data_IF_610006201451
#
_entry.id   IF_610006201451
#
_cell.length_a   1.000
_cell.length_b   1.000
_cell.length_c   1.000
_cell.angle_alpha   90.00
_cell.angle_beta   90.00
_cell.angle_gamma   90.00
#
_symmetry.space_group_name_H-M   'P 1'
#
loop_
_entity.id
_entity.type
_entity.pdbx_description
1 polymer ?
#
# COMPACT_ATOMS: atom_id res chain seq x y z
N UNK A 1 9.12 -22.09 9.99
CA UNK A 1 8.92 -21.43 11.34
C UNK A 1 8.69 -20.41 11.41
N UNK A 2 7.29 -20.39 12.51
CA UNK A 2 6.03 -19.39 12.41
C UNK A 2 6.54 -18.05 12.11
N UNK A 3 6.33 -17.36 11.58
CA UNK A 3 6.58 -15.97 11.26
C UNK A 3 5.12 -15.29 12.41
N UNK A 4 5.58 -15.17 13.90
CA UNK A 4 4.85 -14.04 14.71
C UNK A 4 5.08 -13.12 14.10
N UNK A 5 4.65 -12.87 13.32
CA UNK A 5 5.21 -11.11 13.42
C UNK A 5 4.46 -10.15 14.68
N UNK A 6 5.09 -9.35 15.20
CA UNK A 6 5.28 -8.70 16.45
C UNK A 6 4.05 -7.59 16.12
N UNK A 7 3.42 -7.36 14.73
CA UNK A 7 2.70 -6.55 14.05
C UNK A 7 1.45 -6.89 13.97
N UNK A 8 0.25 -6.30 14.73
CA UNK A 8 -0.87 -6.25 14.42
C UNK A 8 -1.87 -4.82 13.55
N UNK A 9 -2.30 -5.11 12.72
CA UNK A 9 -3.00 -4.13 11.85
C UNK A 9 -3.96 -3.36 13.37
N UNK A 10 -4.27 -1.96 13.59
CA UNK A 10 -5.32 -1.41 14.16
C UNK A 10 -6.64 -1.22 13.42
N UNK A 11 -7.85 -1.60 13.93
CA UNK A 11 -8.85 -1.85 13.38
C UNK A 11 -9.37 -0.10 13.58
N UNK A 12 -10.01 0.06 12.36
CA UNK A 12 -10.45 1.04 11.92
C UNK A 12 -12.02 1.49 12.92
N UNK A 13 -12.37 2.34 13.54
CA UNK A 13 -13.75 2.43 13.87
C UNK A 13 -14.92 2.62 12.63
N UNK A 14 -16.06 2.83 13.65
CA UNK A 14 -16.99 3.01 12.40
C UNK A 14 -17.06 3.79 11.29
N UNK A 15 -15.99 5.03 11.31
CA UNK A 15 -16.03 6.10 10.21
C UNK A 15 -14.70 5.38 9.13
N UNK A 16 -14.00 4.02 9.96
CA UNK A 16 -12.93 4.32 8.56
C UNK A 16 -11.93 4.45 9.34
N UNK A 17 -11.68 5.47 10.31
CA UNK A 17 -10.99 5.56 10.81
C UNK A 17 -9.77 5.18 12.04
N UNK A 18 -8.44 4.96 12.09
CA UNK A 18 -7.80 4.33 12.51
C UNK A 18 -6.65 5.50 13.83
N UNK A 19 -6.96 4.91 15.09
CA UNK A 19 -6.32 6.03 16.51
C UNK A 19 -4.62 5.54 15.90
N UNK A 20 -4.18 6.62 15.29
CA UNK A 20 -2.46 6.46 15.11
C UNK A 20 -1.90 7.04 16.07
N UNK A 21 -0.77 7.30 17.31
CA UNK A 21 -0.20 7.78 18.33
C UNK A 21 0.63 8.45 17.71
N UNK A 22 0.88 9.61 18.92
CA UNK A 22 2.43 10.05 18.45
C UNK A 22 3.62 9.77 18.22
N UNK A 23 4.06 8.35 18.63
CA UNK A 23 4.97 7.69 18.09
C UNK A 23 4.97 7.26 16.27
N UNK A 24 4.13 6.72 16.27
CA UNK A 24 3.50 6.31 15.11
C UNK A 24 3.28 7.35 14.23
N UNK A 25 2.75 8.21 14.25
CA UNK A 25 2.65 9.69 13.53
C UNK A 25 4.23 10.29 13.57
N UNK A 26 5.14 10.52 14.31
CA UNK A 26 6.81 10.48 14.03
C UNK A 26 7.29 9.96 13.24
N UNK A 27 7.36 8.33 13.73
CA UNK A 27 8.01 7.49 12.70
C UNK A 27 7.40 7.55 11.34
N UNK A 28 5.94 7.29 10.87
CA UNK A 28 5.71 8.09 9.71
C UNK A 28 6.53 8.95 8.69
N UNK A 29 6.68 10.43 9.65
CA UNK A 29 7.64 11.88 9.60
C UNK A 29 8.46 11.69 9.15
N UNK A 30 9.40 10.90 10.22
CA UNK A 30 10.84 10.22 9.91
C UNK A 30 11.04 9.54 8.20
N UNK A 31 10.33 8.44 8.04
CA UNK A 31 10.55 7.66 7.30
C UNK A 31 9.58 8.81 5.88
N UNK A 32 8.81 9.58 5.80
CA UNK A 32 8.33 10.27 4.77
C UNK A 32 9.70 11.14 4.11
N UNK A 33 10.23 11.96 5.05
CA UNK A 33 11.88 13.00 5.28
C UNK A 33 12.74 12.42 4.56
N UNK A 34 12.86 11.31 5.11
CA UNK A 34 14.27 10.51 4.67
C UNK A 34 13.71 9.98 3.07
N UNK A 35 12.93 9.41 2.95
CA UNK A 35 12.63 9.17 1.32
C UNK A 35 12.65 10.53 0.49
N UNK A 36 11.98 11.59 0.72
CA UNK A 36 12.11 12.67 -0.09
C UNK A 36 13.74 13.26 -0.44
N UNK A 37 14.23 13.31 0.49
CA UNK A 37 15.82 13.12 0.30
C UNK A 37 16.75 12.01 -0.41
N UNK A 38 15.92 10.89 -0.64
CA UNK A 38 16.48 9.68 -1.66
C UNK A 38 16.37 9.39 -3.05
N UNK A 39 14.57 9.89 -2.82
CA UNK A 39 14.15 9.47 -4.47
C UNK A 39 14.49 10.67 -5.60
N UNK A 40 15.05 11.33 -5.16
CA UNK A 40 15.08 12.50 -6.63
C UNK A 40 16.39 12.03 -7.10
N UNK A 41 16.02 12.20 -8.14
CA UNK A 41 16.81 11.30 -9.20
C UNK A 41 16.75 9.85 -9.38
N UNK A 42 15.93 9.45 -8.47
CA UNK A 42 16.09 7.53 -8.77
C UNK A 42 14.66 6.99 -8.72
N UNK A 43 13.31 7.78 -8.17
CA UNK A 43 12.17 7.69 -8.97
C UNK A 43 11.64 7.99 -9.95
N UNK A 44 11.05 7.34 -10.73
CA UNK A 44 10.49 7.92 -12.30
C UNK A 44 9.49 9.32 -11.67
N UNK A 45 9.71 10.55 -12.73
CA UNK A 45 8.71 11.88 -12.51
C UNK A 45 7.34 11.25 -12.54
N UNK A 46 6.88 10.18 -13.11
CA UNK A 46 5.22 10.08 -12.78
C UNK A 46 5.05 9.81 -11.59
N UNK A 47 6.17 9.30 -10.42
CA UNK A 47 5.80 9.43 -9.10
C UNK A 47 5.75 10.37 -8.33
N UNK A 48 6.43 11.31 -8.53
CA UNK A 48 6.68 12.51 -7.85
C UNK A 48 5.42 13.56 -8.45
N UNK A 49 4.96 13.75 -9.46
CA UNK A 49 3.93 14.31 -9.87
C UNK A 49 2.13 13.53 -9.11
N UNK A 50 2.41 12.34 -9.07
CA UNK A 50 1.43 11.70 -8.16
C UNK A 50 1.53 11.76 -6.63
N UNK A 51 2.22 11.97 -5.85
CA UNK A 51 2.99 12.47 -4.84
C UNK A 51 2.24 13.90 -4.69
N UNK A 52 2.51 14.49 -5.49
CA UNK A 52 1.72 16.08 -5.29
C UNK A 52 0.51 16.08 -5.90
N UNK A 53 -0.38 15.28 -6.30
CA UNK A 53 -1.60 14.86 -6.69
C UNK A 53 -2.46 14.42 -5.45
N UNK A 54 -1.77 13.29 -4.97
CA UNK A 54 -2.58 12.62 -3.40
C UNK A 54 -2.66 13.50 -2.90
N UNK A 55 -1.48 14.30 -2.63
CA UNK A 55 -1.09 15.37 -1.34
C UNK A 55 -1.06 14.66 -0.09
N UNK A 56 -0.09 13.70 -0.09
CA UNK A 56 0.26 12.83 1.20
C UNK A 56 0.83 13.46 2.37
N UNK A 57 0.06 13.86 3.70
CA UNK A 57 0.59 14.51 4.85
C UNK A 57 1.99 14.05 5.00
N UNK A 58 3.02 14.84 5.29
CA UNK A 58 4.73 14.81 5.69
C UNK A 58 5.01 14.42 7.06
N UNK A 59 3.61 14.16 8.15
CA UNK A 59 3.93 14.68 9.57
C UNK A 59 3.29 14.01 9.93
N UNK A 60 2.21 12.80 9.98
CA UNK A 60 1.43 12.05 10.37
C UNK A 60 0.69 10.64 9.14
N UNK A 61 0.28 10.05 9.77
CA UNK A 61 -0.37 8.42 9.16
C UNK A 61 -1.60 9.12 8.47
N UNK A 62 -1.87 9.19 6.73
CA UNK A 62 -3.33 9.34 6.15
C UNK A 62 -4.29 8.17 6.35
N UNK A 63 -5.03 8.57 6.47
CA UNK A 63 -6.35 7.87 6.40
C UNK A 63 -6.77 7.12 5.50
N UNK A 64 -7.57 6.23 5.51
CA UNK A 64 -8.05 5.62 3.89
C UNK A 64 -9.27 5.90 3.55
N UNK A 65 -10.24 7.14 4.37
CA UNK A 65 -11.37 7.53 3.93
C UNK A 65 -11.37 9.11 3.31
N UNK A 66 -9.41 9.56 3.77
CA UNK A 66 -8.97 10.61 2.96
C UNK A 66 -8.36 10.51 2.00
N UNK A 67 -7.82 8.92 1.91
CA UNK A 67 -6.97 8.76 0.47
C UNK A 67 -8.09 8.11 -0.13
N UNK A 68 -9.34 7.44 -0.51
CA UNK A 68 -10.44 7.16 -1.01
C UNK A 68 -11.19 8.54 -1.70
N UNK A 69 -11.44 9.47 -1.00
CA UNK A 69 -11.92 10.71 -1.32
C UNK A 69 -10.80 11.18 -2.69
N UNK A 70 -9.70 11.23 -2.18
CA UNK A 70 -8.93 11.53 -3.47
C UNK A 70 -8.58 10.62 -4.84
N UNK A 71 -8.73 8.94 -4.73
CA UNK A 71 -8.87 7.96 -5.30
C UNK A 71 -9.83 8.46 -6.66
N UNK A 72 -10.90 8.44 -5.53
CA UNK A 72 -12.63 8.44 -6.71
C UNK A 72 -12.38 8.69 -7.30
N UNK A 73 -11.80 10.34 -7.68
CA UNK A 73 -11.95 11.44 -8.77
C UNK A 73 -11.01 11.09 -9.63
N UNK A 74 -9.74 10.39 -9.52
CA UNK A 74 -8.77 9.68 -10.39
C UNK A 74 -9.05 8.79 -10.99
N UNK A 75 -9.49 7.39 -10.53
CA UNK A 75 -9.15 5.93 -10.93
C UNK A 75 -10.23 5.51 -10.57
N UNK A 76 -10.70 5.77 -8.96
CA UNK A 76 -12.32 4.61 -8.51
C UNK A 76 -11.54 4.27 -7.29
N UNK A 77 -10.12 3.84 -7.46
CA UNK A 77 -9.27 2.99 -6.39
C UNK A 77 -9.76 3.58 -5.24
N UNK A 78 -10.38 2.18 -4.22
CA UNK A 78 -10.59 2.32 -3.02
C UNK A 78 -9.28 1.75 -1.90
N UNK A 79 -8.93 1.97 -1.57
CA UNK A 79 -7.62 1.35 0.05
C UNK A 79 -8.29 1.23 0.73
N UNK A 80 -8.29 -0.17 0.75
CA UNK A 80 -9.18 -0.65 2.06
C UNK A 80 -8.35 -1.39 3.79
N UNK A 81 -8.38 -1.33 4.48
CA UNK A 81 -7.59 -1.69 5.73
C UNK A 81 -8.18 -3.60 5.97
N UNK A 82 -6.50 -3.61 6.00
CA UNK A 82 -6.68 -5.30 6.08
C UNK A 82 -5.52 -5.89 7.09
N UNK A 83 -5.87 -7.16 7.68
CA UNK A 83 -5.38 -7.42 8.92
C UNK A 83 -3.72 -7.59 7.94
N UNK A 84 -2.19 -7.50 8.71
CA UNK A 84 -1.02 -8.06 8.43
C UNK A 84 -1.00 -8.68 7.35
N UNK A 85 -1.75 -9.85 7.06
CA UNK A 85 -1.19 -10.71 6.35
C UNK A 85 -2.97 -11.21 5.91
N UNK A 86 -3.56 -11.36 4.14
CA UNK A 86 -4.21 -12.28 3.48
C UNK A 86 -4.42 -13.04 3.21
N UNK A 87 -5.01 -13.82 2.67
CA UNK A 87 -4.49 -14.97 1.36
C UNK A 87 -4.75 -14.38 -0.11
N UNK A 88 -3.76 -14.81 -0.38
CA UNK A 88 -3.75 -15.04 -1.91
C UNK A 88 -5.33 -14.58 -2.59
N UNK A 89 -6.31 -15.50 -2.60
CA UNK A 89 -7.43 -15.08 -3.01
C UNK A 89 -8.27 -13.86 -2.68
N UNK A 90 -8.14 -13.66 -1.27
CA UNK A 90 -8.30 -12.57 -0.86
C UNK A 90 -7.84 -11.24 -1.65
N UNK A 91 -6.44 -11.50 -1.61
CA UNK A 91 -5.83 -10.22 -2.15
C UNK A 91 -6.08 -9.91 -3.72
N UNK A 92 -6.27 -11.08 -4.45
CA UNK A 92 -6.88 -11.15 -5.88
C UNK A 92 -8.18 -10.50 -6.03
N UNK A 93 -9.32 -10.64 -4.99
CA UNK A 93 -10.66 -10.29 -5.01
C UNK A 93 -11.15 -8.87 -4.87
N UNK A 94 -9.80 -8.19 -4.41
CA UNK A 94 -10.19 -7.21 -3.66
C UNK A 94 -9.41 -6.17 -4.81
N UNK A 95 -7.93 -6.05 -5.54
CA UNK A 95 -7.52 -5.74 -6.83
C UNK A 95 -8.58 -5.79 -7.96
N UNK A 96 -9.24 -7.42 -8.07
CA UNK A 96 -10.10 -7.31 -9.09
C UNK A 96 -11.14 -6.15 -9.06
N UNK A 97 -11.81 -5.86 -7.94
CA UNK A 97 -12.46 -4.77 -7.85
C UNK A 97 -12.01 -3.21 -7.17
N UNK A 98 -10.88 -3.05 -7.85
CA UNK A 98 -10.21 -1.85 -7.50
C UNK A 98 -9.97 -1.27 -6.20
N UNK A 99 -9.74 -2.71 -5.12
CA UNK A 99 -9.95 -2.15 -3.60
C UNK A 99 -7.95 -2.52 -3.63
N UNK A 100 -7.32 -1.42 -2.83
CA UNK A 100 -6.02 -1.98 -2.48
C UNK A 100 -5.66 -2.34 -1.43
N UNK A 101 -5.38 -3.22 -0.82
CA UNK A 101 -5.09 -3.92 0.50
C UNK A 101 -4.33 -2.68 1.24
N UNK A 102 -4.51 -2.42 2.46
CA UNK A 102 -3.52 -1.41 2.70
C UNK A 102 -3.78 -2.12 4.62
N UNK A 103 -2.17 -2.38 5.31
CA UNK A 103 -2.21 -2.56 6.73
C UNK A 103 -2.00 -1.64 7.32
N UNK A 104 -2.99 -1.59 8.43
CA UNK A 104 -3.10 -0.57 9.41
C UNK A 104 -2.12 -0.38 10.67
N UNK A 105 -0.69 -0.55 10.50
CA UNK A 105 0.33 -0.53 11.31
C UNK A 105 1.26 0.14 10.85
N UNK A 106 2.24 0.83 11.46
CA UNK A 106 3.54 1.19 11.26
C UNK A 106 4.91 0.59 12.11
N UNK A 107 5.92 0.08 10.93
CA UNK A 107 7.27 -0.16 11.61
C UNK A 107 7.85 0.22 13.11
N UNK A 108 8.11 -0.51 13.89
CA UNK A 108 8.47 0.48 15.21
C UNK A 108 9.90 1.06 14.69
N UNK A 109 10.78 1.97 15.44
CA UNK A 109 11.81 2.60 15.32
C UNK A 109 12.98 2.09 15.08
N UNK A 110 12.89 0.78 15.90
CA UNK A 110 13.96 -0.69 15.92
C UNK A 110 14.18 -1.09 14.48
N UNK A 111 13.15 -0.86 13.65
CA UNK A 111 13.18 -1.31 12.51
C UNK A 111 12.89 -0.18 11.35
N UNK A 112 13.46 0.81 11.52
CA UNK A 112 13.50 1.74 10.26
C UNK A 112 13.88 1.60 9.28
N UNK A 113 14.87 0.87 9.49
CA UNK A 113 16.24 0.54 8.48
C UNK A 113 15.42 -0.71 7.16
N UNK A 114 14.29 -1.89 7.79
CA UNK A 114 13.98 -2.77 7.02
C UNK A 114 13.29 -3.48 8.01
N UNK A 115 11.59 -3.69 7.63
CA UNK A 115 10.63 -4.62 7.90
C UNK A 115 10.57 -5.61 6.84
N UNK A 116 9.85 -6.65 7.32
CA UNK A 116 9.80 -7.57 6.24
C UNK A 116 8.46 -7.42 5.98
N UNK A 117 7.56 -7.31 6.71
CA UNK A 117 5.91 -7.28 6.66
C UNK A 117 5.64 -5.87 5.96
N UNK A 118 4.76 -6.16 4.69
CA UNK A 118 4.45 -4.64 4.56
C UNK A 118 3.73 -3.64 5.70
N UNK A 119 3.71 -2.55 6.06
CA UNK A 119 3.15 -1.57 6.78
C UNK A 119 2.54 -0.93 5.95
N UNK A 120 1.85 0.24 6.67
CA UNK A 120 1.19 1.61 6.54
C UNK A 120 1.87 1.84 5.62
N UNK A 121 3.45 2.30 6.19
CA UNK A 121 4.08 3.10 4.88
C UNK A 121 4.49 2.54 3.78
N UNK A 122 4.98 1.72 3.36
CA UNK A 122 5.16 1.09 2.22
C UNK A 122 4.01 0.94 1.44
N UNK A 123 2.77 0.67 2.29
CA UNK A 123 1.29 0.33 1.50
C UNK A 123 1.01 1.71 0.58
N UNK A 124 1.12 2.72 1.87
CA UNK A 124 0.31 3.97 1.70
C UNK A 124 1.51 4.94 0.53
N UNK A 125 2.80 5.18 1.51
CA UNK A 125 3.97 6.07 0.84
C UNK A 125 4.24 4.99 -1.12
N UNK A 126 4.69 3.29 -0.48
CA UNK A 126 5.02 3.08 -2.27
C UNK A 126 4.04 2.91 -3.30
N UNK A 127 2.69 3.01 -2.83
CA UNK A 127 2.37 2.00 -3.85
C UNK A 127 0.47 3.56 -4.23
N UNK A 128 0.62 4.01 -3.72
CA UNK A 128 -0.89 5.05 -2.89
C UNK A 128 -0.41 6.04 -4.38
N UNK A 129 0.91 6.89 -4.30
CA UNK A 129 0.55 7.82 -5.53
C UNK A 129 0.64 7.12 -7.01
N UNK A 130 0.88 5.65 -7.44
CA UNK A 130 1.04 5.44 -8.49
C UNK A 130 -0.66 4.83 -8.29
N UNK A 131 -1.13 4.90 -7.69
CA UNK A 131 -3.18 4.16 -7.80
C UNK A 131 -3.80 5.73 -8.29
N UNK A 132 -3.52 6.57 -8.40
CA UNK A 132 -3.78 7.79 -8.78
C UNK A 132 -3.84 7.47 -10.34
N UNK A 133 -2.95 7.34 -11.25
CA UNK A 133 -2.66 7.17 -12.19
C UNK A 133 -3.25 6.04 -13.33
N UNK A 134 -4.03 6.16 -14.30
CA UNK A 134 -5.10 4.92 -14.55
C UNK A 134 -4.18 3.99 -15.03
N UNK A 135 -3.53 4.03 -15.60
CA UNK A 135 -2.62 2.87 -15.93
C UNK A 135 -2.03 1.73 -14.92
N UNK A 136 -1.56 2.28 -14.22
CA UNK A 136 -1.19 1.67 -13.22
C UNK A 136 -2.12 0.78 -12.44
N UNK A 137 -3.49 1.86 -12.04
CA UNK A 137 -4.97 1.36 -11.36
C UNK A 137 -5.64 -0.03 -12.30
N UNK A 138 -5.52 -0.04 -13.60
CA UNK A 138 -6.07 -0.38 -14.67
C UNK A 138 -5.39 -1.96 -14.49
N UNK A 139 -3.81 -2.05 -14.59
CA UNK A 139 -2.47 -2.70 -14.27
C UNK A 139 -3.25 -3.02 -13.34
N UNK A 140 -2.84 -2.66 -11.96
CA UNK A 140 -3.76 -3.65 -10.74
C UNK A 140 -5.09 -4.45 -10.97
N UNK A 141 -6.05 -3.89 -11.35
CA UNK A 141 -7.02 -4.40 -12.02
C UNK A 141 -7.21 -5.56 -12.53
N UNK A 142 -6.50 -5.47 -13.38
CA UNK A 142 -6.26 -6.72 -14.96
C UNK A 142 -5.66 -7.75 -14.18
N UNK A 143 -4.31 -7.61 -13.14
CA UNK A 143 -3.62 -8.32 -12.37
C UNK A 143 -4.98 -9.20 -11.29
N UNK A 144 -5.46 -8.46 -10.27
CA UNK A 144 -6.28 -9.38 -9.67
C UNK A 144 -7.46 -9.99 -10.25
N UNK A 145 -7.91 -9.67 -11.48
CA UNK A 145 -8.99 -10.30 -12.53
C UNK A 145 -8.31 -11.51 -12.75
N UNK A 146 -7.25 -11.66 -13.57
CA UNK A 146 -6.19 -13.26 -13.57
C UNK A 146 -6.04 -13.74 -12.30
N UNK A 147 -5.75 -12.86 -11.16
CA UNK A 147 -6.08 -14.32 -10.01
C UNK A 147 -7.17 -14.78 -9.81
N UNK A 148 -7.92 -14.08 -9.79
CA UNK A 148 -9.19 -14.40 -9.72
C UNK A 148 -9.55 -15.78 -10.78
N UNK A 149 -8.73 -16.20 -12.42
CA UNK A 149 -8.98 -17.40 -13.08
C UNK A 149 -8.18 -18.00 -12.74
N UNK A 150 -7.19 -18.02 -11.80
CA UNK A 150 -6.01 -19.22 -11.47
C UNK A 150 -6.86 -19.89 -10.99
N UNK A 151 -6.26 -21.16 -11.44
CA UNK A 151 -6.40 -23.20 -11.50
C UNK A 151 -5.94 -23.77 -10.34
N UNK A 152 -4.89 -23.17 -10.26
CA UNK A 152 -3.84 -24.07 -9.53
C UNK A 152 -2.82 -23.53 -8.95
N UNK A 153 -1.96 -24.24 -7.77
CA UNK A 153 -0.50 -22.81 -7.11
C UNK A 153 0.29 -22.05 -8.43
N UNK A 154 0.56 -23.21 -9.51
CA UNK A 154 1.73 -22.66 -10.37
C UNK A 154 1.16 -21.68 -11.23
N UNK A 155 0.19 -21.16 -11.49
CA UNK A 155 -0.60 -19.98 -11.94
C UNK A 155 -0.32 -19.01 -11.17
N UNK A 156 -0.65 -18.75 -9.99
CA UNK A 156 -0.86 -18.52 -8.66
C UNK A 156 0.70 -17.85 -8.55
N UNK A 157 1.77 -18.53 -8.79
CA UNK A 157 3.06 -18.28 -8.31
C UNK A 157 3.89 -17.66 -9.33
N UNK A 158 2.82 -17.70 -10.93
CA UNK A 158 3.79 -17.31 -12.06
C UNK A 158 3.11 -15.72 -11.96
N UNK A 159 2.00 -15.57 -11.24
CA UNK A 159 1.17 -14.14 -11.02
C UNK A 159 1.83 -13.64 -10.07
N UNK A 160 1.92 -14.01 -8.86
CA UNK A 160 3.21 -13.47 -7.75
C UNK A 160 4.37 -13.07 -8.18
N UNK A 161 5.06 -13.48 -8.96
CA UNK A 161 6.50 -13.11 -9.71
C UNK A 161 6.21 -12.37 -10.73
N UNK A 162 5.28 -11.72 -11.62
CA UNK A 162 4.99 -10.77 -11.94
C UNK A 162 4.62 -9.26 -11.32
N UNK A 163 3.83 -9.91 -10.11
CA UNK A 163 3.43 -8.43 -8.92
C UNK A 163 4.52 -7.85 -8.67
N UNK A 164 5.95 -8.96 -8.02
CA UNK A 164 7.40 -8.85 -7.74
C UNK A 164 7.90 -8.46 -8.56
N UNK A 165 8.02 -8.44 -9.75
CA UNK A 165 9.13 -7.83 -10.61
C UNK A 165 7.95 -7.06 -11.40
N UNK A 166 7.19 -5.86 -11.45
CA UNK A 166 6.79 -4.75 -11.72
C UNK A 166 5.80 -4.03 -10.58
N UNK A 167 5.47 -4.55 -9.73
CA UNK A 167 4.67 -3.18 -8.89
C UNK A 167 5.77 -3.12 -8.01
N UNK A 168 6.26 -4.18 -7.13
CA UNK A 168 7.12 -3.87 -5.87
C UNK A 168 8.40 -3.35 -6.15
N UNK A 169 9.15 -3.91 -7.24
CA UNK A 169 10.73 -4.07 -7.87
C UNK A 169 10.74 -3.58 -9.43
N UNK A 170 10.12 -2.83 -10.05
CA UNK A 170 9.86 -2.54 -11.51
C UNK A 170 10.97 -1.40 -11.33
#
# INVERSE_FOLDING_TARGET
MGNDSNYASKTPDAQGRVAYDAEENATWAMLYQRQLEILPGRACPEYFDALTRVGLPSDHIPQCPDLNACLRESTGVEIVPVPALISNERFFELLAFGRFPCATFIRSRDELEYLKEPDVFHEVFGHVPLLSDARFADFARAYGQAGLGCRNQQEQDVLARLYWFTIEFG
#
